data_IF_061980429300
#
_entry.id   IF_061980429300
#
_cell.length_a   1.000
_cell.length_b   1.000
_cell.length_c   1.000
_cell.angle_alpha   90.00
_cell.angle_beta   90.00
_cell.angle_gamma   90.00
#
_symmetry.space_group_name_H-M   'P 1'
#
loop_
_entity.id
_entity.type
_entity.pdbx_description
1 polymer ?
#
# COMPACT_ATOMS: atom_id res chain seq x y z
N UNK A 1 -14.26 21.49 12.94
CA UNK A 1 -13.38 20.25 12.67
C UNK A 1 -13.23 20.59 11.10
N UNK A 2 -12.07 21.48 10.66
CA UNK A 2 -11.73 21.41 9.02
C UNK A 2 -10.70 20.51 8.70
N UNK A 3 -11.59 19.52 7.24
CA UNK A 3 -10.28 18.50 6.85
C UNK A 3 -9.58 19.30 6.22
N UNK A 4 -7.78 18.74 6.12
CA UNK A 4 -7.25 19.01 5.00
C UNK A 4 -7.49 17.96 3.63
N UNK A 5 -7.93 18.40 2.48
CA UNK A 5 -8.38 17.99 1.46
C UNK A 5 -7.00 17.11 0.72
N UNK A 6 -5.92 17.61 0.75
CA UNK A 6 -4.31 17.61 -0.08
C UNK A 6 -3.63 16.67 0.64
N UNK A 7 -3.65 16.65 2.06
CA UNK A 7 -3.09 15.77 2.98
C UNK A 7 -3.70 14.39 2.91
N UNK A 8 -5.35 14.69 2.62
CA UNK A 8 -6.41 13.09 2.40
C UNK A 8 -5.96 12.61 1.35
N UNK A 9 -6.12 13.46 0.04
CA UNK A 9 -5.61 13.02 -0.90
C UNK A 9 -4.05 12.55 -1.70
N UNK A 10 -3.26 12.72 -0.71
CA UNK A 10 -1.86 12.22 -0.77
C UNK A 10 -1.82 10.67 -0.12
N UNK A 11 -2.78 10.71 1.02
CA UNK A 11 -2.71 9.35 1.54
C UNK A 11 -3.95 8.68 0.94
N UNK A 12 -4.58 8.92 -0.03
CA UNK A 12 -5.46 7.82 -0.70
C UNK A 12 -5.04 7.73 -2.05
N UNK A 13 -3.81 8.38 -2.37
CA UNK A 13 -3.12 8.03 -3.77
C UNK A 13 -2.10 6.57 -3.17
N UNK A 14 -1.98 6.42 -1.53
CA UNK A 14 -0.57 5.74 -1.57
C UNK A 14 -1.52 4.51 -1.14
N UNK A 15 -2.75 4.80 -0.60
CA UNK A 15 -3.58 3.45 -0.56
C UNK A 15 -4.54 2.67 -1.92
N UNK A 16 -4.60 3.26 -3.12
CA UNK A 16 -4.26 2.71 -4.12
C UNK A 16 -3.21 2.03 -4.96
N UNK A 17 -1.81 2.94 -4.00
CA UNK A 17 -0.55 1.85 -4.84
C UNK A 17 -0.63 0.93 -4.16
N UNK A 18 -0.96 0.47 -2.73
CA UNK A 18 -1.09 -0.56 -1.81
C UNK A 18 -1.43 -1.66 -2.43
N UNK A 19 -2.82 -1.61 -3.38
CA UNK A 19 -3.30 -2.57 -3.80
C UNK A 19 -2.79 -3.08 -5.20
N UNK A 20 -2.46 -2.00 -5.70
CA UNK A 20 -1.61 -2.43 -6.96
C UNK A 20 -0.34 -2.94 -6.76
N UNK A 21 0.55 -2.42 -5.74
CA UNK A 21 2.17 -3.81 -5.34
C UNK A 21 1.19 -5.25 -4.91
N UNK A 22 0.47 -4.88 -4.09
CA UNK A 22 -0.51 -6.17 -3.85
C UNK A 22 -0.54 -7.50 -5.01
N UNK A 23 -1.66 -6.61 -5.62
CA UNK A 23 -1.63 -7.52 -6.88
C UNK A 23 -0.91 -7.59 -8.05
N UNK A 24 0.52 -6.96 -8.59
CA UNK A 24 1.62 -7.24 -8.75
C UNK A 24 2.55 -8.33 -8.44
N UNK A 25 2.51 -8.17 -7.07
CA UNK A 25 3.53 -9.32 -6.56
C UNK A 25 2.74 -10.43 -6.34
N UNK A 26 1.48 -10.77 -6.22
CA UNK A 26 0.74 -12.07 -6.20
C UNK A 26 0.99 -12.70 -7.71
N UNK A 27 0.99 -11.34 -8.84
CA UNK A 27 1.04 -11.70 -10.27
C UNK A 27 2.57 -12.81 -10.66
N UNK A 28 3.42 -11.77 -10.13
CA UNK A 28 4.41 -12.64 -10.49
C UNK A 28 5.00 -13.68 -9.45
N UNK A 29 5.20 -13.22 -8.62
CA UNK A 29 5.52 -14.42 -6.94
C UNK A 29 4.52 -15.08 -6.75
N UNK A 30 3.01 -15.32 -7.74
CA UNK A 30 2.16 -16.34 -7.20
C UNK A 30 1.37 -16.37 -5.42
N UNK A 31 1.03 -17.04 -5.42
CA UNK A 31 0.11 -17.30 -3.75
C UNK A 31 1.39 -17.42 -2.86
N UNK A 32 2.41 -17.10 -2.89
CA UNK A 32 3.45 -17.67 -1.51
C UNK A 32 3.41 -16.27 -1.53
N UNK A 33 3.39 -15.34 -1.35
CA UNK A 33 3.87 -14.28 -0.66
C UNK A 33 2.43 -13.97 0.40
N UNK A 34 2.57 -13.64 1.25
CA UNK A 34 1.92 -13.58 2.21
C UNK A 34 2.20 -12.13 2.75
N UNK A 35 1.00 -11.18 3.17
CA UNK A 35 1.21 -9.39 3.28
C UNK A 35 1.29 -9.32 4.62
N UNK A 36 2.37 -9.06 5.69
CA UNK A 36 2.41 -8.84 7.28
C UNK A 36 2.06 -7.46 7.95
N UNK A 37 2.03 -6.43 6.57
CA UNK A 37 1.45 -4.89 7.29
C UNK A 37 1.74 -4.47 5.78
N UNK A 38 1.29 -2.93 6.04
CA UNK A 38 1.43 -1.52 5.54
C UNK A 38 1.23 -0.29 6.38
N UNK A 39 2.07 0.37 5.89
CA UNK A 39 1.66 1.44 6.76
C UNK A 39 1.94 2.63 5.49
N UNK A 40 0.75 3.36 5.84
CA UNK A 40 0.43 4.45 4.68
C UNK A 40 0.27 5.94 5.22
N UNK A 41 1.07 6.82 4.97
CA UNK A 41 1.21 8.03 5.30
C UNK A 41 1.61 9.06 3.70
N UNK A 42 0.62 10.41 4.47
CA UNK A 42 0.98 10.89 2.89
C UNK A 42 2.11 11.30 2.13
N UNK A 43 3.32 10.93 2.65
CA UNK A 43 4.77 10.90 2.06
C UNK A 43 5.21 10.32 1.72
N UNK A 44 4.73 9.08 2.41
CA UNK A 44 5.23 7.33 1.97
C UNK A 44 4.26 6.27 2.16
N UNK A 45 4.66 5.23 1.44
CA UNK A 45 3.94 4.01 1.87
C UNK A 45 4.92 3.22 1.71
N UNK A 46 4.54 2.00 3.03
CA UNK A 46 5.32 0.89 3.66
C UNK A 46 4.60 -0.75 3.03
N UNK A 47 4.95 -1.26 2.43
CA UNK A 47 4.56 -2.92 2.46
C UNK A 47 5.70 -4.11 2.69
N UNK A 48 4.97 -4.70 4.01
CA UNK A 48 5.85 -5.76 4.37
C UNK A 48 4.82 -7.14 3.74
N UNK A 49 6.22 -7.82 3.02
CA UNK A 49 5.58 -8.88 3.06
C UNK A 49 6.83 -10.38 3.00
N UNK A 50 5.91 -11.49 3.26
CA UNK A 50 6.95 -12.65 3.40
C UNK A 50 6.54 -13.38 2.00
N UNK A 51 7.93 -14.15 1.77
CA UNK A 51 7.99 -14.83 0.30
C UNK A 51 9.24 -16.28 0.93
N UNK A 52 8.01 -17.61 0.48
CA UNK A 52 8.52 -18.65 1.20
C UNK A 52 7.76 -19.72 0.76
#
# INVERSE_FOLDING_TARGET
MKIDCSHRKSISINHSDTYLLRSSLREILGNFVLQRGSSIKSDRLIFDFCYG
#
